data_IF_992278348416
#
_entry.id   IF_992278348416
#
_cell.length_a   1.000
_cell.length_b   1.000
_cell.length_c   1.000
_cell.angle_alpha   90.00
_cell.angle_beta   90.00
_cell.angle_gamma   90.00
#
_symmetry.space_group_name_H-M   'P 1'
#
loop_
_entity.id
_entity.type
_entity.pdbx_description
1 polymer ?
#
# COMPACT_ATOMS: atom_id res chain seq x y z
N UNK A 1 29.53 -35.71 -39.88
CA UNK A 1 29.69 -35.87 -37.66
C UNK A 1 30.06 -33.72 -37.89
N UNK A 2 28.81 -33.14 -38.00
CA UNK A 2 29.24 -31.60 -37.11
C UNK A 2 28.48 -32.26 -35.40
N UNK A 3 29.61 -31.29 -34.71
CA UNK A 3 29.39 -31.39 -33.33
C UNK A 3 28.27 -30.74 -32.71
N UNK A 4 27.16 -31.34 -31.90
CA UNK A 4 26.61 -30.72 -31.22
C UNK A 4 27.13 -29.90 -29.75
N UNK A 5 26.87 -28.74 -29.91
CA UNK A 5 27.54 -27.88 -28.89
C UNK A 5 25.99 -27.99 -27.93
N UNK A 6 26.28 -29.07 -26.64
CA UNK A 6 25.22 -28.85 -25.11
C UNK A 6 25.49 -27.68 -25.36
N UNK A 7 24.30 -26.72 -24.77
CA UNK A 7 24.05 -24.98 -24.28
C UNK A 7 24.61 -24.82 -23.03
N UNK A 8 26.03 -23.71 -23.23
CA UNK A 8 26.67 -23.40 -21.98
C UNK A 8 25.73 -23.56 -20.77
N UNK A 9 27.04 -23.44 -19.68
CA UNK A 9 25.72 -23.19 -18.35
C UNK A 9 25.29 -22.28 -18.69
N UNK A 10 25.60 -20.49 -19.31
CA UNK A 10 25.19 -19.28 -19.19
C UNK A 10 23.75 -19.33 -19.85
N UNK A 11 23.82 -20.11 -21.19
CA UNK A 11 22.77 -20.44 -21.53
C UNK A 11 21.40 -21.17 -21.20
N UNK A 12 21.79 -21.75 -20.55
CA UNK A 12 20.61 -22.77 -19.44
C UNK A 12 20.31 -21.75 -18.53
N UNK A 13 21.03 -21.35 -17.90
CA UNK A 13 20.78 -20.00 -16.52
C UNK A 13 20.03 -19.06 -17.13
N UNK A 14 20.24 -18.50 -18.23
CA UNK A 14 19.07 -17.46 -19.14
C UNK A 14 18.01 -18.12 -19.24
N UNK A 15 17.94 -19.16 -19.59
CA UNK A 15 16.71 -19.48 -19.87
C UNK A 15 15.83 -19.96 -18.37
N UNK A 16 16.53 -20.69 -17.35
CA UNK A 16 15.68 -20.58 -16.27
C UNK A 16 15.25 -19.51 -15.74
N UNK A 17 16.25 -18.39 -15.82
CA UNK A 17 16.18 -16.91 -15.54
C UNK A 17 14.85 -16.49 -16.56
N UNK A 18 14.20 -16.75 -17.75
CA UNK A 18 13.03 -16.44 -18.34
C UNK A 18 11.78 -17.24 -18.28
N UNK A 19 12.21 -18.35 -17.31
CA UNK A 19 11.28 -19.60 -17.08
C UNK A 19 10.50 -19.03 -15.70
N UNK A 20 11.38 -18.59 -14.80
CA UNK A 20 11.08 -17.70 -13.72
C UNK A 20 10.16 -16.84 -13.62
N UNK A 21 10.77 -15.66 -14.80
CA UNK A 21 9.87 -14.63 -15.06
C UNK A 21 8.78 -14.86 -16.13
N UNK A 22 8.25 -16.16 -16.34
CA UNK A 22 7.59 -16.83 -16.95
C UNK A 22 6.37 -16.64 -15.94
N UNK A 23 6.64 -17.69 -15.14
CA UNK A 23 5.80 -18.05 -14.12
C UNK A 23 5.04 -16.80 -13.14
N UNK A 24 6.24 -16.13 -12.89
CA UNK A 24 5.48 -15.11 -12.11
C UNK A 24 4.81 -13.63 -13.07
N UNK A 25 5.07 -13.91 -14.22
CA UNK A 25 3.79 -13.33 -15.10
C UNK A 25 2.50 -13.88 -14.85
N UNK A 26 2.47 -15.26 -15.01
CA UNK A 26 0.83 -16.10 -15.26
C UNK A 26 0.80 -15.71 -13.94
N UNK A 27 1.21 -15.73 -12.43
CA UNK A 27 0.98 -15.71 -10.88
C UNK A 27 -0.07 -13.73 -11.42
N UNK A 28 0.73 -13.04 -11.68
CA UNK A 28 0.23 -11.61 -11.74
C UNK A 28 -0.90 -11.52 -13.05
N UNK A 29 -0.58 -11.97 -13.59
CA UNK A 29 -2.43 -11.89 -14.63
C UNK A 29 -3.30 -12.82 -13.99
N UNK A 30 -2.96 -13.65 -13.01
CA UNK A 30 -4.07 -14.45 -12.07
C UNK A 30 -4.60 -13.07 -11.33
N UNK A 31 -3.95 -12.86 -10.38
CA UNK A 31 -4.17 -11.25 -9.62
C UNK A 31 -4.60 -10.31 -10.04
N UNK A 32 -4.21 -9.98 -11.16
CA UNK A 32 -5.19 -8.45 -11.80
C UNK A 32 -6.12 -9.44 -12.60
N UNK A 33 -6.33 -10.76 -12.80
CA UNK A 33 -7.74 -11.38 -13.03
C UNK A 33 -8.95 -11.09 -11.73
N UNK A 34 -7.99 -11.50 -10.56
CA UNK A 34 -8.80 -11.48 -9.64
C UNK A 34 -9.28 -10.53 -8.93
N UNK A 35 -8.68 -9.03 -8.95
CA UNK A 35 -8.48 -7.43 -8.73
C UNK A 35 -9.79 -7.03 -9.98
N UNK A 36 -9.85 -7.24 -10.92
CA UNK A 36 -10.64 -7.09 -12.45
C UNK A 36 -12.55 -7.31 -11.47
N UNK A 37 -12.39 -8.69 -10.90
CA UNK A 37 -13.53 -9.74 -10.59
C UNK A 37 -13.75 -8.62 -9.58
N UNK A 38 -13.12 -8.55 -8.54
CA UNK A 38 -13.31 -7.48 -7.24
C UNK A 38 -13.91 -6.33 -7.65
N UNK A 39 -13.17 -5.56 -8.41
CA UNK A 39 -13.64 -4.40 -8.64
C UNK A 39 -14.83 -4.41 -9.47
N UNK A 40 -15.21 -4.89 -10.24
CA UNK A 40 -16.28 -5.43 -11.12
C UNK A 40 -17.58 -5.43 -9.74
N UNK A 41 -17.27 -6.30 -9.01
CA UNK A 41 -18.27 -6.42 -7.72
C UNK A 41 -18.69 -4.96 -7.11
N UNK A 42 -17.52 -4.24 -6.92
CA UNK A 42 -17.46 -3.02 -5.90
C UNK A 42 -18.07 -2.56 -6.98
N UNK A 43 -18.08 -1.82 -8.22
CA UNK A 43 -18.50 -0.92 -9.17
C UNK A 43 -20.30 -1.13 -9.09
N UNK A 44 -20.45 -2.53 -9.12
CA UNK A 44 -21.60 -2.68 -8.83
C UNK A 44 -22.39 -2.45 -7.73
N UNK A 45 -22.33 -2.72 -6.68
CA UNK A 45 -22.62 -2.29 -5.20
C UNK A 45 -22.62 -0.71 -4.89
N UNK A 46 -21.45 0.15 -5.61
CA UNK A 46 -21.57 1.62 -5.79
C UNK A 46 -22.66 2.34 -6.62
N UNK A 47 -22.61 1.46 -7.53
CA UNK A 47 -23.90 2.12 -8.41
C UNK A 47 -25.20 2.06 -8.19
N UNK A 48 -25.74 0.32 -6.90
CA UNK A 48 -26.66 0.00 -6.50
C UNK A 48 -27.12 0.92 -5.17
N UNK A 49 -25.58 1.40 -4.44
CA UNK A 49 -25.87 2.40 -3.03
C UNK A 49 -25.77 3.36 -4.19
N UNK A 50 -25.66 4.57 -5.00
CA UNK A 50 -26.19 5.59 -5.79
C UNK A 50 -27.20 5.86 -6.07
N UNK A 51 -27.97 4.51 -6.70
CA UNK A 51 -29.45 4.64 -7.01
C UNK A 51 -30.39 4.99 -5.68
N UNK A 52 -30.11 3.68 -4.66
CA UNK A 52 -30.91 4.22 -3.66
C UNK A 52 -30.35 5.78 -2.56
N UNK A 53 -29.33 6.65 -3.04
CA UNK A 53 -28.90 7.43 -2.56
C UNK A 53 -29.82 8.86 -3.52
N UNK A 54 -30.07 8.43 -4.63
CA UNK A 54 -30.79 9.40 -5.51
C UNK A 54 -32.19 9.33 -4.98
N UNK A 55 -32.78 7.96 -4.56
CA UNK A 55 -34.26 8.66 -4.34
C UNK A 55 -33.83 8.59 -2.87
N UNK A 56 -33.54 8.53 -1.83
CA UNK A 56 -32.99 9.59 -0.66
C UNK A 56 -32.77 11.06 -0.63
N UNK A 57 -32.20 11.31 -2.09
CA UNK A 57 -31.85 12.59 -2.08
C UNK A 57 -33.06 13.54 -2.55
N UNK A 58 -33.96 12.71 -3.78
CA UNK A 58 -35.48 13.73 -3.87
C UNK A 58 -36.04 13.34 -2.65
N UNK A 59 -36.29 12.82 -2.03
CA UNK A 59 -37.34 12.73 -0.61
C UNK A 59 -36.78 13.80 -0.24
N UNK A 60 -35.97 14.02 0.40
CA UNK A 60 -35.23 15.00 1.46
C UNK A 60 -35.44 15.99 1.08
N UNK A 61 -35.20 16.33 -0.25
CA UNK A 61 -35.12 17.80 -1.38
C UNK A 61 -36.16 17.88 -1.11
N UNK A 62 -37.89 16.80 -1.61
CA UNK A 62 -38.76 17.82 -1.40
C UNK A 62 -39.46 17.97 -0.27
N UNK A 63 -38.68 17.24 1.52
CA UNK A 63 -39.30 17.93 2.49
C UNK A 63 -38.55 19.37 2.45
N UNK A 64 -37.08 19.30 2.31
CA UNK A 64 -36.19 20.74 2.56
C UNK A 64 -36.68 22.00 1.45
N UNK A 65 -37.61 21.75 0.18
CA UNK A 65 -38.20 22.71 -0.57
C UNK A 65 -39.56 23.19 -0.08
N UNK A 66 -40.27 22.13 0.76
CA UNK A 66 -41.44 23.31 1.81
C UNK A 66 -40.81 23.35 2.60
N UNK A 67 -39.66 23.16 3.40
CA UNK A 67 -39.66 24.63 4.58
C UNK A 67 -38.97 25.77 4.24
N UNK A 68 -38.04 25.97 2.66
CA UNK A 68 -37.32 27.18 1.95
C UNK A 68 -39.01 27.73 1.73
N UNK A 69 -39.89 26.86 0.90
CA UNK A 69 -41.19 27.51 0.73
C UNK A 69 -41.75 28.30 1.79
N UNK A 70 -41.93 28.15 2.60
CA UNK A 70 -42.29 28.90 4.09
C UNK A 70 -41.52 29.65 4.29
N UNK A 71 -40.22 29.56 4.61
CA UNK A 71 -39.40 30.88 4.52
C UNK A 71 -39.99 32.13 3.95
N UNK A 72 -40.18 31.49 2.98
CA UNK A 72 -40.16 32.21 1.35
C UNK A 72 -41.26 32.87 1.56
N UNK A 73 -42.29 32.48 1.62
CA UNK A 73 -43.63 32.88 1.33
C UNK A 73 -44.30 33.77 2.73
N UNK A 74 -43.48 33.85 3.54
CA UNK A 74 -43.62 34.78 5.15
C UNK A 74 -44.32 33.91 6.53
N UNK A 75 -44.82 32.49 6.10
CA UNK A 75 -45.46 31.81 6.82
C UNK A 75 -44.72 31.55 8.22
N UNK A 76 -43.25 31.56 8.05
CA UNK A 76 -42.71 31.54 9.20
C UNK A 76 -41.90 32.66 10.01
N UNK A 77 -41.84 33.76 9.07
CA UNK A 77 -41.66 35.20 9.52
C UNK A 77 -43.23 35.59 10.52
N UNK A 78 -44.52 35.17 10.33
CA UNK A 78 -45.45 34.83 10.95
C UNK A 78 -45.39 34.69 12.45
N UNK A 79 -44.59 33.80 13.01
CA UNK A 79 -44.69 32.82 14.09
C UNK A 79 -44.09 34.20 15.05
N UNK A 80 -42.98 34.42 14.65
CA UNK A 80 -42.41 35.86 15.61
C UNK A 80 -43.55 36.96 15.76
N UNK A 81 -44.44 37.27 15.09
CA UNK A 81 -45.18 38.25 15.48
C UNK A 81 -46.03 37.73 16.61
N UNK A 82 -46.87 36.38 16.23
CA UNK A 82 -47.59 35.30 17.14
C UNK A 82 -46.90 35.28 18.62
N UNK A 83 -45.61 35.54 18.70
CA UNK A 83 -45.07 35.78 20.49
C UNK A 83 -45.25 36.85 20.89
N UNK A 84 -45.06 38.35 19.75
CA UNK A 84 -45.65 39.63 20.42
C UNK A 84 -47.10 39.99 20.48
N UNK A 85 -48.04 39.03 20.32
CA UNK A 85 -49.47 38.37 20.12
C UNK A 85 -49.60 38.10 21.10
N UNK A 86 -49.38 37.53 22.53
CA UNK A 86 -49.28 36.74 22.95
C UNK A 86 -49.95 37.37 24.50
N UNK A 87 -51.14 36.94 25.13
CA UNK A 87 -52.40 37.37 26.21
C UNK A 87 -51.55 37.54 27.33
N UNK A 88 -50.24 36.62 27.73
CA UNK A 88 -49.95 36.71 28.93
C UNK A 88 -48.81 35.90 29.07
N UNK A 89 -47.35 36.43 30.09
CA UNK A 89 -45.95 35.58 29.73
C UNK A 89 -46.16 34.26 29.98
N UNK A 90 -46.89 33.26 30.67
CA UNK A 90 -46.85 31.77 30.14
C UNK A 90 -47.38 31.71 28.60
N UNK A 91 -48.35 32.26 28.06
CA UNK A 91 -48.84 32.10 26.74
C UNK A 91 -47.42 32.50 25.78
N UNK A 92 -46.89 33.55 25.94
CA UNK A 92 -45.77 34.01 25.40
C UNK A 92 -44.60 32.85 25.00
N UNK A 93 -44.46 31.98 26.52
CA UNK A 93 -43.41 30.79 26.75
C UNK A 93 -43.66 30.29 25.76
N UNK A 94 -45.15 29.72 26.15
CA UNK A 94 -45.71 28.54 24.96
C UNK A 94 -45.33 28.49 23.87
N UNK A 95 -45.92 29.66 23.24
CA UNK A 95 -45.13 30.16 21.95
C UNK A 95 -43.97 29.88 21.30
N UNK A 96 -43.10 30.29 21.82
CA UNK A 96 -41.68 30.33 22.04
C UNK A 96 -41.19 28.87 21.66
N UNK A 97 -41.65 28.05 22.58
CA UNK A 97 -41.64 26.76 23.05
C UNK A 97 -41.66 25.67 21.97
N UNK A 98 -42.83 25.88 20.95
CA UNK A 98 -43.21 25.92 19.83
C UNK A 98 -42.34 26.16 18.83
N UNK A 99 -41.91 27.58 18.47
CA UNK A 99 -40.87 27.83 17.62
C UNK A 99 -40.35 27.29 17.85
N UNK A 100 -39.11 26.78 19.37
CA UNK A 100 -37.82 26.76 18.93
C UNK A 100 -37.76 24.65 18.47
N UNK A 101 -39.06 24.25 18.72
CA UNK A 101 -39.03 22.80 17.72
C UNK A 101 -39.33 22.73 16.67
N UNK A 102 -39.77 23.75 15.86
CA UNK A 102 -40.18 24.10 14.81
C UNK A 102 -39.20 24.35 14.14
N UNK A 103 -38.28 25.60 14.17
CA UNK A 103 -36.37 25.69 13.54
C UNK A 103 -35.99 24.46 14.28
N UNK A 104 -36.15 23.84 14.79
CA UNK A 104 -35.24 22.48 15.22
C UNK A 104 -35.41 21.65 14.17
N UNK A 105 -36.72 21.34 13.64
CA UNK A 105 -36.80 20.29 12.80
C UNK A 105 -36.93 20.82 11.35
N UNK A 106 -37.35 22.19 11.42
CA UNK A 106 -36.67 22.66 9.86
C UNK A 106 -35.27 22.59 9.41
N UNK A 107 -34.40 22.90 10.81
CA UNK A 107 -32.60 22.62 10.61
C UNK A 107 -32.49 21.22 9.83
N UNK A 108 -32.98 20.29 11.08
CA UNK A 108 -33.02 19.04 11.24
C UNK A 108 -33.36 18.13 9.14
N UNK A 109 -34.74 18.83 8.87
CA UNK A 109 -34.71 18.94 7.46
C UNK A 109 -34.02 19.08 6.47
N UNK A 110 -33.45 20.26 6.56
CA UNK A 110 -32.27 20.85 5.72
C UNK A 110 -31.15 20.09 5.54
N UNK A 111 -30.41 19.96 7.02
CA UNK A 111 -29.50 19.07 6.82
C UNK A 111 -29.40 17.69 6.94
N UNK A 112 -30.61 16.91 6.81
CA UNK A 112 -31.08 15.77 6.47
C UNK A 112 -31.19 15.78 4.49
N UNK A 113 -31.56 16.54 4.28
CA UNK A 113 -31.03 17.27 2.66
C UNK A 113 -29.98 17.63 2.07
N UNK A 114 -28.67 18.52 2.74
CA UNK A 114 -27.27 18.58 2.55
C UNK A 114 -26.54 16.99 2.86
N UNK A 115 -26.87 16.42 3.96
CA UNK A 115 -25.79 15.26 4.22
C UNK A 115 -26.48 14.06 2.81
N UNK A 116 -27.58 13.90 2.51
CA UNK A 116 -27.77 13.24 1.69
C UNK A 116 -27.82 13.37 0.62
N UNK A 117 -27.24 14.42 -0.08
CA UNK A 117 -27.00 15.55 -1.24
C UNK A 117 -25.42 15.05 -1.41
N UNK A 118 -24.75 15.51 -0.16
CA UNK A 118 -23.17 15.35 0.06
C UNK A 118 -22.67 14.01 -0.04
N UNK A 119 -23.49 12.52 0.91
CA UNK A 119 -23.66 11.34 0.87
C UNK A 119 -23.57 10.70 -0.86
N UNK A 120 -24.48 11.54 -1.79
CA UNK A 120 -24.28 11.07 -3.53
C UNK A 120 -23.25 11.23 -4.01
N UNK A 121 -22.78 12.45 -4.03
CA UNK A 121 -21.81 13.61 -4.32
C UNK A 121 -20.42 12.26 -4.15
N UNK A 122 -20.34 12.14 -2.90
CA UNK A 122 -19.01 11.59 -2.63
C UNK A 122 -19.58 9.50 -3.01
N UNK A 123 -20.61 8.76 -3.13
CA UNK A 123 -20.00 7.84 -4.11
C UNK A 123 -20.04 7.77 -5.22
N UNK A 124 -20.43 8.99 -5.92
CA UNK A 124 -20.36 9.47 -7.24
C UNK A 124 -18.54 9.47 -7.76
N UNK A 125 -18.02 10.33 -6.97
CA UNK A 125 -16.51 10.25 -7.12
C UNK A 125 -15.80 9.07 -6.45
N UNK A 126 -16.60 7.89 -5.76
CA UNK A 126 -15.91 6.67 -5.33
C UNK A 126 -16.06 5.90 -6.56
N UNK A 127 -17.09 5.71 -6.88
CA UNK A 127 -17.51 5.41 -8.78
C UNK A 127 -16.66 6.15 -9.62
N UNK A 128 -16.03 7.27 -9.82
CA UNK A 128 -15.39 7.21 -10.78
C UNK A 128 -13.82 6.77 -10.60
N UNK A 129 -13.46 6.52 -9.29
CA UNK A 129 -12.39 6.34 -8.87
C UNK A 129 -11.98 4.58 -9.44
N UNK A 130 -12.93 4.01 -8.73
CA UNK A 130 -13.28 2.82 -8.88
C UNK A 130 -12.99 2.00 -10.45
N UNK A 131 -14.25 3.27 -11.23
CA UNK A 131 -13.66 2.89 -12.92
C UNK A 131 -12.22 2.66 -13.61
N UNK A 132 -11.97 4.13 -12.96
CA UNK A 132 -10.28 4.39 -13.56
C UNK A 132 -9.24 3.46 -12.89
N UNK A 133 -9.43 2.71 -11.81
CA UNK A 133 -8.97 1.55 -10.93
C UNK A 133 -9.06 0.57 -12.08
N UNK A 134 -10.15 0.01 -12.47
CA UNK A 134 -10.92 -1.22 -13.49
C UNK A 134 -9.93 -0.88 -14.66
N UNK A 135 -9.74 0.83 -15.25
CA UNK A 135 -9.03 0.80 -16.94
C UNK A 135 -7.69 0.19 -16.22
N UNK A 136 -7.01 0.69 -15.59
CA UNK A 136 -5.33 0.79 -15.28
C UNK A 136 -5.04 -0.66 -14.91
N UNK A 137 -6.13 -1.30 -14.12
CA UNK A 137 -6.14 -2.90 -14.13
C UNK A 137 -5.98 -3.83 -15.48
N UNK A 138 -7.04 -3.41 -16.06
CA UNK A 138 -7.16 -3.72 -17.73
C UNK A 138 -6.02 -3.79 -18.53
N UNK A 139 -5.43 -2.65 -18.42
CA UNK A 139 -4.36 -2.20 -19.16
C UNK A 139 -2.69 -3.12 -18.79
N UNK A 140 -3.15 -3.29 -17.22
CA UNK A 140 -1.92 -3.74 -16.73
C UNK A 140 -1.84 -5.19 -17.60
N UNK A 141 -3.18 -5.66 -17.18
CA UNK A 141 -3.36 -7.14 -17.46
C UNK A 141 -3.28 -7.45 -18.54
N UNK A 142 -3.48 -6.55 -20.25
CA UNK A 142 -3.13 -6.93 -21.29
C UNK A 142 -1.67 -6.85 -21.69
N UNK A 143 -1.15 -5.95 -21.08
CA UNK A 143 0.43 -5.68 -20.99
C UNK A 143 1.38 -6.96 -20.95
N UNK A 144 0.97 -7.36 -19.17
CA UNK A 144 1.52 -8.52 -18.89
C UNK A 144 1.32 -9.85 -19.75
N UNK A 145 0.08 -9.96 -20.72
CA UNK A 145 -0.35 -10.56 -21.19
C UNK A 145 0.86 -11.26 -22.34
N UNK A 146 0.83 -9.96 -23.29
CA UNK A 146 1.68 -9.91 -24.28
C UNK A 146 2.98 -10.22 -24.35
N UNK A 147 3.66 -9.74 -22.91
CA UNK A 147 5.27 -10.21 -22.19
C UNK A 147 5.24 -11.19 -21.94
N UNK A 148 4.21 -12.21 -21.46
CA UNK A 148 4.13 -13.54 -21.36
C UNK A 148 4.17 -14.20 -22.61
N UNK A 149 3.47 -14.07 -23.22
CA UNK A 149 3.34 -14.65 -24.47
C UNK A 149 4.82 -14.47 -25.48
N UNK A 150 5.52 -12.92 -25.23
CA UNK A 150 6.98 -13.19 -26.02
C UNK A 150 7.72 -13.75 -24.96
N UNK A 151 8.17 -13.79 -23.73
CA UNK A 151 9.18 -14.72 -23.15
C UNK A 151 8.51 -16.42 -23.62
N UNK A 152 7.40 -16.49 -23.58
CA UNK A 152 7.01 -18.04 -23.76
C UNK A 152 7.48 -18.32 -25.00
N UNK A 153 7.55 -17.55 -26.15
CA UNK A 153 7.86 -17.94 -27.63
C UNK A 153 9.57 -17.66 -27.65
N UNK A 154 10.34 -16.70 -26.70
CA UNK A 154 11.19 -17.20 -26.48
C UNK A 154 11.97 -18.45 -26.32
N UNK A 155 11.19 -19.06 -25.05
CA UNK A 155 11.75 -20.13 -24.58
C UNK A 155 11.41 -21.49 -25.41
N UNK A 156 10.42 -21.25 -26.07
CA UNK A 156 10.11 -22.43 -27.26
C UNK A 156 11.38 -22.14 -28.27
N UNK A 157 11.59 -21.33 -29.05
CA UNK A 157 12.33 -20.77 -29.91
C UNK A 157 13.51 -21.49 -29.11
N UNK A 158 14.39 -21.57 -27.94
CA UNK A 158 15.35 -21.97 -27.54
C UNK A 158 15.34 -23.46 -27.52
N UNK A 159 14.25 -23.73 -26.65
CA UNK A 159 13.49 -25.36 -26.90
C UNK A 159 13.41 -26.25 -27.95
N UNK A 160 13.82 -25.64 -29.10
CA UNK A 160 12.89 -26.43 -30.48
C UNK A 160 13.88 -26.53 -30.70
N UNK A 161 15.44 -25.51 -31.15
CA UNK A 161 16.68 -25.46 -31.61
C UNK A 161 17.77 -26.56 -30.78
N UNK A 162 17.72 -26.91 -29.14
CA UNK A 162 18.35 -27.74 -28.58
C UNK A 162 18.29 -28.82 -28.94
N UNK A 163 19.86 -29.99 -29.05
CA UNK A 163 18.97 -31.38 -29.36
C UNK A 163 18.51 -31.98 -27.83
N UNK A 164 18.33 -31.35 -26.84
CA UNK A 164 18.36 -31.92 -25.32
C UNK A 164 16.77 -31.23 -24.90
N UNK A 165 15.76 -30.27 -26.20
CA UNK A 165 15.15 -29.58 -25.46
C UNK A 165 13.92 -30.02 -24.49
N UNK A 166 13.88 -31.09 -24.67
CA UNK A 166 12.82 -32.13 -23.70
C UNK A 166 13.29 -32.21 -22.32
N UNK A 167 14.03 -32.41 -22.19
CA UNK A 167 15.23 -32.37 -20.94
C UNK A 167 15.07 -30.76 -20.04
N UNK A 168 15.08 -29.96 -20.93
CA UNK A 168 15.58 -28.73 -20.82
C UNK A 168 14.08 -28.12 -19.97
N UNK A 169 13.18 -28.77 -20.91
CA UNK A 169 11.44 -27.97 -20.33
C UNK A 169 11.44 -28.74 -19.25
N UNK A 170 11.64 -30.31 -18.73
CA UNK A 170 11.19 -30.54 -17.50
C UNK A 170 11.86 -30.41 -16.64
N UNK A 171 13.43 -29.26 -17.01
CA UNK A 171 14.00 -28.87 -15.88
C UNK A 171 13.71 -27.72 -15.78
N UNK A 172 12.93 -26.68 -16.88
CA UNK A 172 12.37 -25.62 -16.56
C UNK A 172 11.48 -25.82 -15.58
N UNK A 173 10.47 -27.04 -15.64
CA UNK A 173 9.23 -27.14 -14.88
C UNK A 173 9.57 -27.21 -13.84
N UNK A 174 10.17 -27.62 -13.66
CA UNK A 174 10.64 -28.31 -11.88
C UNK A 174 11.43 -27.51 -11.06
N UNK A 175 12.05 -26.28 -11.79
CA UNK A 175 12.43 -25.14 -11.15
C UNK A 175 11.62 -24.29 -10.77
N UNK A 176 10.53 -24.09 -11.85
CA UNK A 176 9.39 -23.28 -11.43
C UNK A 176 8.48 -23.54 -10.29
N UNK A 177 8.64 -24.89 -10.63
CA UNK A 177 7.69 -25.85 -9.20
C UNK A 177 7.87 -25.38 -8.31
N UNK A 178 9.30 -25.45 -8.33
CA UNK A 178 10.02 -25.63 -6.63
C UNK A 178 10.24 -24.06 -6.29
N UNK A 179 10.61 -23.26 -7.35
CA UNK A 179 9.91 -21.86 -6.96
C UNK A 179 9.12 -21.37 -6.15
N UNK A 180 7.68 -21.86 -6.84
CA UNK A 180 6.48 -21.15 -6.36
C UNK A 180 6.22 -22.41 -5.07
N UNK A 181 6.63 -23.41 -4.85
CA UNK A 181 6.76 -24.07 -3.56
C UNK A 181 7.75 -23.80 -2.36
N UNK A 182 8.66 -23.97 -2.30
CA UNK A 182 9.71 -22.80 -1.88
C UNK A 182 10.45 -21.52 -1.78
N UNK A 183 10.52 -21.10 -2.66
CA UNK A 183 11.07 -20.01 -2.90
C UNK A 183 9.91 -18.59 -2.21
N UNK A 184 8.81 -18.43 -3.29
CA UNK A 184 7.88 -17.69 -2.86
C UNK A 184 7.41 -17.86 -1.22
N UNK A 185 7.07 -18.57 -0.91
CA UNK A 185 6.98 -19.12 0.84
C UNK A 185 8.20 -18.29 1.63
N UNK A 186 9.25 -18.67 1.29
CA UNK A 186 10.25 -18.33 1.76
C UNK A 186 10.80 -16.75 1.95
N UNK A 187 10.57 -15.99 0.70
CA UNK A 187 10.73 -14.34 0.71
C UNK A 187 9.19 -13.64 1.19
N UNK A 188 8.29 -14.38 1.38
CA UNK A 188 7.35 -14.23 2.18
C UNK A 188 7.74 -14.19 3.77
N UNK A 189 7.92 -15.15 4.25
CA UNK A 189 8.55 -15.18 5.71
C UNK A 189 9.51 -14.04 6.05
N UNK A 190 10.29 -14.20 5.36
CA UNK A 190 11.79 -13.40 5.39
C UNK A 190 11.05 -11.81 5.22
N UNK A 191 10.73 -10.84 4.55
CA UNK A 191 9.89 -9.79 5.13
C UNK A 191 8.97 -9.73 5.33
N UNK A 192 7.84 -11.09 5.95
CA UNK A 192 6.52 -10.36 6.94
C UNK A 192 7.66 -10.46 8.40
N UNK A 193 8.97 -11.39 8.33
CA UNK A 193 9.83 -10.56 9.58
C UNK A 193 10.25 -9.69 9.85
N UNK A 194 11.11 -9.50 8.20
CA UNK A 194 11.20 -7.81 8.25
C UNK A 194 10.35 -6.83 8.57
N UNK A 195 9.34 -6.95 8.07
CA UNK A 195 7.93 -6.21 8.44
C UNK A 195 7.72 -6.17 10.08
N UNK A 196 8.09 -6.86 11.00
CA UNK A 196 7.75 -6.60 11.94
C UNK A 196 8.96 -6.70 12.92
N UNK A 197 10.48 -6.87 12.61
CA UNK A 197 11.36 -6.08 13.16
C UNK A 197 11.41 -4.56 12.59
N UNK A 198 11.04 -4.12 11.41
CA UNK A 198 10.83 -2.66 11.26
C UNK A 198 9.80 -2.31 12.22
N UNK A 199 8.94 -2.43 12.72
CA UNK A 199 7.89 -1.87 13.82
C UNK A 199 8.38 -2.08 14.86
N UNK A 200 9.50 -2.50 15.40
CA UNK A 200 9.91 -2.59 16.30
C UNK A 200 11.08 -1.80 16.47
N UNK A 201 11.99 -1.59 15.14
CA UNK A 201 13.02 -0.17 15.54
C UNK A 201 12.76 1.24 15.90
N UNK A 202 11.94 1.64 16.25
CA UNK A 202 12.12 3.09 17.31
C UNK A 202 12.47 2.45 18.91
N UNK A 203 12.86 1.25 18.74
CA UNK A 203 13.03 0.45 20.46
C UNK A 203 14.53 1.19 20.32
N UNK A 204 15.16 1.41 19.08
CA UNK A 204 16.67 1.83 18.97
C UNK A 204 16.99 3.39 19.46
N UNK A 205 16.09 4.34 19.02
CA UNK A 205 15.70 5.50 18.26
C UNK A 205 15.09 6.40 19.95
N UNK A 206 14.24 5.60 21.03
CA UNK A 206 14.06 5.50 21.68
C UNK A 206 14.27 5.09 23.66
N UNK A 207 14.18 5.39 24.37
CA UNK A 207 14.45 5.21 26.01
C UNK A 207 15.50 5.20 26.04
N UNK A 208 16.67 3.62 26.69
CA UNK A 208 17.42 4.03 27.47
C UNK A 208 18.76 3.32 26.17
N UNK A 209 18.30 3.46 24.75
CA UNK A 209 19.01 2.83 24.04
C UNK A 209 19.36 3.95 22.91
N UNK A 210 18.50 5.11 22.94
CA UNK A 210 18.69 6.30 22.21
C UNK A 210 20.25 6.78 22.20
N UNK A 211 20.49 7.22 23.59
CA UNK A 211 22.21 8.28 23.44
C UNK A 211 23.46 7.28 22.71
N UNK A 212 22.87 5.92 22.94
CA UNK A 212 23.83 5.32 21.87
C UNK A 212 24.11 5.27 20.40
N UNK A 213 22.73 6.11 19.96
CA UNK A 213 22.82 5.92 18.50
C UNK A 213 22.64 7.38 18.12
N UNK A 214 22.16 8.75 18.97
CA UNK A 214 22.37 10.18 18.67
C UNK A 214 23.37 10.51 18.51
N UNK A 215 23.71 10.97 17.35
CA UNK A 215 25.34 11.50 17.30
C UNK A 215 25.41 13.68 17.32
N UNK A 216 24.28 13.81 17.32
CA UNK A 216 23.79 15.36 17.12
C UNK A 216 22.89 15.78 17.69
N UNK A 217 22.62 16.93 18.31
CA UNK A 217 21.42 17.53 18.65
C UNK A 217 21.63 18.89 18.51
N UNK A 218 20.62 19.52 17.74
CA UNK A 218 20.20 20.48 16.95
C UNK A 218 19.14 21.52 18.03
N UNK A 219 19.94 21.58 19.17
CA UNK A 219 18.56 22.59 19.94
C UNK A 219 17.89 23.66 19.65
N UNK A 220 18.49 24.88 18.08
CA UNK A 220 18.09 25.80 17.50
C UNK A 220 16.62 25.40 16.44
N UNK A 221 17.00 24.38 16.21
CA UNK A 221 15.76 23.85 14.93
C UNK A 221 14.79 22.51 15.44
N UNK A 222 15.41 22.36 16.75
CA UNK A 222 14.71 20.93 17.55
C UNK A 222 14.98 19.58 17.03
N UNK A 223 16.28 19.53 15.82
CA UNK A 223 16.37 18.36 15.03
C UNK A 223 17.56 17.51 15.84
N UNK A 224 17.42 16.22 15.68
CA UNK A 224 18.42 14.95 16.17
C UNK A 224 19.17 14.64 15.34
N UNK A 225 20.41 13.73 15.01
CA UNK A 225 20.90 12.99 14.07
C UNK A 225 21.05 11.98 14.62
N UNK A 226 20.62 10.87 14.38
CA UNK A 226 21.28 9.01 14.88
C UNK A 226 21.63 8.65 13.90
N UNK A 227 22.65 8.00 13.95
CA UNK A 227 23.17 6.91 13.26
C UNK A 227 23.39 5.56 13.76
N UNK A 228 22.93 4.31 12.92
CA UNK A 228 23.02 2.76 13.02
C UNK A 228 23.75 2.14 12.54
N UNK A 229 25.11 1.53 12.89
CA UNK A 229 25.93 0.44 12.32
C UNK A 229 25.27 -0.74 11.36
N UNK A 230 25.58 -1.17 10.71
CA UNK A 230 25.60 -2.17 10.12
C UNK A 230 25.40 -3.87 10.96
N UNK A 231 26.39 -3.55 12.00
CA UNK A 231 26.71 -4.30 12.43
C UNK A 231 25.30 -4.28 14.28
N UNK A 232 24.77 -3.03 14.20
CA UNK A 232 24.07 -2.79 14.70
C UNK A 232 22.54 -3.17 14.47
N UNK A 233 21.97 -3.11 13.69
CA UNK A 233 20.90 -3.53 12.95
C UNK A 233 21.22 -4.94 12.59
N UNK A 234 21.71 -5.28 11.97
CA UNK A 234 21.90 -6.66 11.75
C UNK A 234 21.86 -7.52 13.18
N UNK A 235 22.46 -6.98 14.37
CA UNK A 235 22.11 -7.64 15.82
C UNK A 235 20.56 -7.46 16.20
N UNK A 236 20.05 -6.20 16.20
CA UNK A 236 18.86 -5.84 16.92
C UNK A 236 18.06 -6.69 16.01
N UNK A 237 18.07 -6.94 14.29
CA UNK A 237 17.22 -7.87 13.67
C UNK A 237 17.34 -9.20 14.21
N UNK A 238 17.98 -9.93 14.28
CA UNK A 238 18.46 -11.04 14.97
C UNK A 238 18.10 -11.20 16.26
N UNK A 239 17.73 -10.64 17.07
CA UNK A 239 17.16 -10.16 18.50
C UNK A 239 15.83 -10.25 18.27
N UNK A 240 15.38 -10.07 17.50
CA UNK A 240 13.86 -9.86 16.96
C UNK A 240 13.25 -11.05 16.68
N UNK A 241 14.09 -11.86 15.90
CA UNK A 241 13.55 -13.05 14.94
C UNK A 241 14.87 -13.94 14.78
N UNK A 242 15.16 -15.14 15.24
CA UNK A 242 16.10 -16.06 15.11
C UNK A 242 16.24 -16.50 13.70
N UNK A 243 15.29 -15.88 13.03
CA UNK A 243 15.37 -16.24 11.35
C UNK A 243 16.48 -15.29 10.59
N UNK A 244 16.94 -14.71 11.27
CA UNK A 244 17.65 -13.72 10.91
C UNK A 244 19.56 -14.12 10.82
N UNK A 245 19.48 -14.58 11.92
CA UNK A 245 20.84 -15.59 12.39
C UNK A 245 21.78 -15.99 11.02
N UNK A 246 21.40 -15.96 10.12
CA UNK A 246 22.05 -16.40 9.00
C UNK A 246 22.08 -15.22 7.46
N UNK A 247 21.51 -14.11 8.28
CA UNK A 247 21.25 -12.79 7.61
C UNK A 247 22.27 -11.67 7.89
N UNK A 248 23.04 -11.10 6.81
CA UNK A 248 23.79 -10.24 7.50
C UNK A 248 22.72 -8.65 6.55
N UNK A 249 22.94 -7.65 7.33
CA UNK A 249 22.27 -6.58 6.56
C UNK A 249 23.56 -5.20 6.73
N UNK A 250 23.62 -5.02 5.44
CA UNK A 250 24.92 -3.71 5.20
C UNK A 250 24.32 -2.75 4.27
N UNK A 251 25.12 -1.58 4.26
CA UNK A 251 24.63 -0.14 3.88
C UNK A 251 25.36 0.20 2.82
N UNK A 252 25.59 0.29 1.89
CA UNK A 252 26.43 1.04 0.88
C UNK A 252 25.82 2.37 -0.17
N UNK A 253 26.04 3.07 -0.62
CA UNK A 253 25.72 3.38 -1.64
C UNK A 253 24.14 3.90 -1.53
N UNK A 254 23.48 4.47 -0.46
CA UNK A 254 22.44 4.93 -0.21
C UNK A 254 21.62 3.59 -0.40
N UNK A 255 21.74 2.05 -0.74
CA UNK A 255 21.04 1.11 -0.69
C UNK A 255 21.41 0.31 0.89
N UNK A 256 20.32 -0.74 1.26
CA UNK A 256 20.36 -1.67 2.21
C UNK A 256 20.33 -3.14 1.05
N UNK A 257 21.84 -3.72 1.82
CA UNK A 257 21.49 -5.27 1.01
C UNK A 257 21.84 -6.05 2.49
N UNK A 258 20.14 -6.94 2.68
CA UNK A 258 20.17 -7.93 3.00
C UNK A 258 20.61 -9.25 2.24
N UNK A 259 21.46 -10.12 2.57
CA UNK A 259 21.43 -11.64 2.43
C UNK A 259 22.09 -12.57 3.19
N UNK A 260 21.93 -14.03 2.94
CA UNK A 260 21.93 -14.85 3.60
C UNK A 260 22.07 -15.87 2.84
N UNK A 261 22.03 -17.39 3.39
CA UNK A 261 21.70 -18.76 3.26
C UNK A 261 20.73 -19.23 4.10
N UNK A 262 19.55 -20.00 3.50
CA UNK A 262 18.85 -20.69 4.36
C UNK A 262 18.70 -22.06 3.26
N UNK A 263 19.03 -23.04 4.07
CA UNK A 263 18.66 -24.59 3.28
C UNK A 263 19.05 -24.76 2.24
N UNK A 264 20.61 -24.31 2.17
CA UNK A 264 21.74 -24.30 0.53
C UNK A 264 21.56 -22.94 -0.01
N UNK A 265 20.24 -22.36 0.14
CA UNK A 265 19.60 -21.38 -1.21
C UNK A 265 20.08 -19.99 -0.73
N UNK A 266 20.95 -19.34 -1.98
CA UNK A 266 21.19 -17.97 -1.51
C UNK A 266 20.54 -17.16 -1.23
N UNK A 267 19.94 -16.22 -0.73
CA UNK A 267 18.65 -15.23 -0.72
C UNK A 267 19.80 -13.71 -0.85
N UNK A 268 18.82 -12.92 -1.04
CA UNK A 268 19.05 -11.43 -0.68
C UNK A 268 18.47 -10.77 -1.33
N UNK A 269 18.17 -9.51 -0.89
CA UNK A 269 17.63 -8.48 -0.69
C UNK A 269 18.01 -7.11 -1.14
N UNK A 270 18.20 -6.19 -2.14
CA UNK A 270 18.60 -4.92 -2.20
C UNK A 270 17.24 -3.98 -2.22
N UNK A 271 17.50 -3.10 -1.75
CA UNK A 271 16.34 -1.50 -1.66
C UNK A 271 16.72 -0.40 -1.29
N UNK A 272 16.59 0.49 -1.10
CA UNK A 272 16.36 1.94 -0.46
C UNK A 272 15.31 2.76 0.30
N UNK A 273 15.87 3.17 0.78
CA UNK A 273 15.18 3.97 1.85
C UNK A 273 14.49 5.61 1.23
N UNK A 274 12.92 5.51 1.16
CA UNK A 274 12.69 7.23 0.77
C UNK A 274 11.18 7.45 2.08
N UNK A 275 11.73 9.34 2.01
CA UNK A 275 10.46 9.79 2.81
C UNK A 275 9.60 10.26 2.27
N UNK A 276 8.12 9.36 2.25
CA UNK A 276 6.61 9.40 2.28
C UNK A 276 6.24 10.76 2.85
N UNK A 277 5.77 11.53 2.54
CA UNK A 277 4.82 12.90 3.19
C UNK A 277 3.29 12.46 2.87
N UNK A 278 2.66 11.42 2.38
CA UNK A 278 1.41 11.59 1.80
C UNK A 278 0.21 11.36 2.47
N UNK A 279 -0.30 10.79 3.59
CA UNK A 279 -1.05 10.76 4.84
C UNK A 279 0.22 10.87 5.85
N UNK A 280 1.24 10.50 6.15
CA UNK A 280 1.92 10.18 7.14
C UNK A 280 3.09 10.22 6.81
N UNK A 281 4.45 11.19 8.05
CA UNK A 281 5.62 10.80 7.59
C UNK A 281 6.24 9.50 7.99
N UNK A 282 6.61 8.66 7.13
CA UNK A 282 6.86 7.38 6.73
C UNK A 282 8.35 7.26 6.08
N UNK A 283 9.15 7.00 6.30
CA UNK A 283 10.36 5.90 6.00
C UNK A 283 9.98 4.98 5.25
N UNK A 284 9.51 4.89 4.29
CA UNK A 284 9.78 3.72 3.49
C UNK A 284 10.59 2.78 2.75
N UNK A 285 11.04 1.61 2.97
CA UNK A 285 11.88 1.03 2.15
C UNK A 285 10.65 0.37 0.98
N UNK A 286 11.95 0.10 -0.39
CA UNK A 286 11.46 0.11 -1.70
C UNK A 286 12.31 -1.12 -2.15
N UNK A 287 11.80 -2.28 -2.89
CA UNK A 287 12.67 -3.27 -2.88
C UNK A 287 12.83 -3.11 -4.45
N UNK A 288 14.24 -3.26 -4.24
CA UNK A 288 14.84 -2.86 -5.87
C UNK A 288 15.21 -4.39 -6.64
N UNK A 289 15.41 -5.26 -5.59
CA UNK A 289 15.69 -6.55 -6.00
C UNK A 289 16.04 -7.47 -5.07
N UNK A 290 15.37 -8.53 -5.41
CA UNK A 290 15.22 -9.98 -4.58
C UNK A 290 16.00 -10.83 -5.65
N UNK A 291 16.85 -11.57 -4.90
CA UNK A 291 17.93 -12.85 -5.72
C UNK A 291 17.54 -14.03 -4.64
N UNK A 292 17.59 -15.19 -5.68
CA UNK A 292 17.31 -16.62 -5.34
C UNK A 292 18.02 -17.72 -5.76
N UNK A 293 19.35 -17.97 -5.60
CA UNK A 293 20.07 -19.04 -6.01
C UNK A 293 20.58 -18.26 -7.16
N UNK A 294 21.13 -16.93 -6.77
CA UNK A 294 21.63 -16.10 -8.11
C UNK A 294 20.54 -16.22 -9.35
N UNK A 295 19.42 -16.23 -8.84
CA UNK A 295 18.30 -16.01 -9.91
C UNK A 295 17.56 -14.52 -9.69
N UNK A 296 17.95 -13.56 -10.32
CA UNK A 296 16.81 -12.13 -9.92
C UNK A 296 15.23 -13.05 -10.33
N UNK A 297 14.87 -12.11 -8.99
CA UNK A 297 13.20 -12.09 -9.20
C UNK A 297 12.58 -10.87 -10.52
N UNK A 298 11.75 -11.48 -11.22
CA UNK A 298 10.84 -9.99 -11.60
C UNK A 298 10.59 -8.94 -10.96
N UNK A 299 10.23 -7.64 -11.46
CA UNK A 299 9.55 -6.55 -11.05
C UNK A 299 8.64 -6.74 -10.08
N UNK A 300 7.85 -7.57 -10.86
CA UNK A 300 6.25 -7.66 -10.56
C UNK A 300 6.21 -8.88 -9.14
N UNK A 301 7.67 -9.20 -9.14
CA UNK A 301 7.55 -9.87 -7.54
C UNK A 301 7.53 -9.18 -6.59
N UNK A 302 8.67 -8.75 -6.99
CA UNK A 302 9.47 -7.54 -6.18
C UNK A 302 8.16 -6.30 -5.57
N UNK A 303 7.69 -5.61 -6.47
CA UNK A 303 6.42 -4.81 -6.35
C UNK A 303 5.29 -5.74 -5.64
N UNK A 304 5.22 -6.85 -5.53
CA UNK A 304 4.09 -7.52 -5.08
C UNK A 304 4.06 -7.77 -3.71
N UNK A 305 5.42 -8.22 -3.16
CA UNK A 305 6.28 -8.36 -1.88
C UNK A 305 6.06 -7.38 -1.10
N UNK A 306 6.78 -5.86 -1.78
CA UNK A 306 6.05 -4.58 -1.22
C UNK A 306 5.21 -3.93 -0.88
N UNK A 307 4.43 -4.71 -1.49
CA UNK A 307 3.19 -4.15 -1.77
C UNK A 307 2.15 -5.38 -0.75
N UNK A 308 2.37 -6.51 -0.34
CA UNK A 308 1.98 -7.55 0.43
C UNK A 308 2.60 -7.01 1.92
N UNK A 309 3.44 -6.49 2.21
CA UNK A 309 4.38 -6.02 3.53
C UNK A 309 4.90 -5.12 3.97
N UNK A 310 4.21 -4.19 4.82
CA UNK A 310 4.84 -2.70 5.64
C UNK A 310 6.19 -2.97 5.88
N UNK A 311 7.25 -2.59 4.77
CA UNK A 311 8.64 -2.74 5.45
C UNK A 311 9.29 -1.09 5.38
N UNK A 312 8.07 -0.12 5.98
CA UNK A 312 8.32 1.24 6.41
C UNK A 312 8.27 1.26 7.90
N UNK A 313 8.47 2.46 8.12
CA UNK A 313 9.03 2.62 9.50
C UNK A 313 8.01 4.17 9.72
N UNK A 314 7.31 4.15 11.03
CA UNK A 314 6.44 5.81 10.90
C UNK A 314 6.68 6.40 12.14
N UNK A 315 7.17 7.27 12.82
CA UNK A 315 8.29 7.48 13.74
C UNK A 315 7.32 8.38 14.61
N UNK A 316 5.82 8.97 14.09
CA UNK A 316 4.82 9.51 14.76
C UNK A 316 3.88 8.74 15.31
N UNK A 317 3.85 7.47 14.84
CA UNK A 317 3.40 6.33 16.36
C UNK A 317 3.74 6.45 17.55
N UNK A 318 4.85 6.60 17.59
CA UNK A 318 5.75 6.15 19.10
C UNK A 318 6.08 7.39 19.60
N UNK A 319 5.94 9.06 18.55
CA UNK A 319 6.30 10.44 19.24
C UNK A 319 5.73 10.79 18.38
N UNK A 320 4.80 11.46 19.72
CA UNK A 320 3.97 13.12 18.73
C UNK A 320 4.98 13.93 18.44
N UNK A 321 4.64 14.64 16.93
CA UNK A 321 4.74 16.00 16.38
C UNK A 321 6.64 15.59 16.13
N UNK A 322 6.82 13.78 15.66
CA UNK A 322 8.07 13.71 15.33
C UNK A 322 8.01 13.19 13.88
N UNK A 323 8.93 14.27 12.79
CA UNK A 323 8.81 13.32 11.27
C UNK A 323 10.55 13.29 10.83
N UNK A 324 10.96 11.94 10.53
CA UNK A 324 12.14 12.05 9.51
C UNK A 324 11.94 12.84 8.67
N UNK A 325 13.13 13.93 8.19
CA UNK A 325 13.54 14.79 7.56
C UNK A 325 14.76 14.48 6.65
N UNK A 326 15.46 13.90 6.46
CA UNK A 326 16.71 13.11 5.97
C UNK A 326 17.43 11.75 6.16
N UNK A 327 17.35 10.82 4.97
CA UNK A 327 17.89 9.91 5.28
C UNK A 327 18.94 8.66 4.70
N UNK A 328 20.13 8.63 4.80
CA UNK A 328 21.45 8.28 3.55
C UNK A 328 21.75 7.20 4.23
N UNK A 329 22.26 6.64 3.53
CA UNK A 329 23.18 5.14 4.23
C UNK A 329 24.31 5.30 3.36
N UNK A 330 25.35 4.87 4.17
CA UNK A 330 26.97 5.06 3.62
C UNK A 330 27.96 4.38 4.64
N UNK A 331 28.87 4.04 4.17
CA UNK A 331 29.60 3.32 4.72
C UNK A 331 29.52 2.87 5.66
N UNK A 332 28.74 1.75 5.45
CA UNK A 332 28.11 0.91 6.44
C UNK A 332 27.39 1.26 7.88
N UNK A 333 26.87 3.16 7.58
CA UNK A 333 26.01 2.99 9.05
C UNK A 333 25.10 4.13 7.58
N UNK A 334 23.48 4.08 8.35
CA UNK A 334 22.14 4.17 8.36
C UNK A 334 22.45 5.97 8.77
N UNK A 335 22.18 7.00 8.48
CA UNK A 335 22.11 8.49 9.07
C UNK A 335 20.33 8.58 8.97
N UNK A 336 19.82 8.77 10.23
CA UNK A 336 18.50 9.37 10.06
C UNK A 336 18.36 10.85 11.17
N UNK A 337 17.92 11.80 10.24
CA UNK A 337 18.02 13.12 10.55
C UNK A 337 16.24 13.53 11.13
N UNK A 338 16.10 13.54 12.04
CA UNK A 338 14.24 13.55 13.16
C UNK A 338 14.30 15.16 13.14
N UNK A 339 13.31 15.77 12.82
CA UNK A 339 12.90 16.88 13.55
C UNK A 339 11.80 16.96 14.29
N UNK A 340 11.42 17.38 15.15
CA UNK A 340 10.34 17.65 16.28
C UNK A 340 9.78 18.94 15.51
#
# INVERSE_FOLDING_TARGET
MPGSAEPTLEETRALLQKGLNLAELDQEIARLSAQDSKLAVQIAETEQSIASNQENVEKTREHAGKVLRAYYMGERVNVWMLVLSARSMSDAISIYEYFNLLVQNDHRTLNAYADSYNGLLAARELLQKERQELAEVKASFVAQREKAATIAQEIEAVIATNPDGETLRQELDRFTVEWKEKGVPMFRKYLSSISDAMQSLPELLTGKNASTYIKDIDFKTGSMVFAISDEDLTSFFRSKNPLFSNISFRFENDELFASGQEDGVDVSIRGHYTIENKTVNKLQFHVDQLTYSGFVLPETSNRSLEEEFDLGFTPSLFLKGISVTEVSMKGGVLRLKIKQ
#
